data_IF_107435902760
#
_entry.id   IF_107435902760
#
_cell.length_a   1.000
_cell.length_b   1.000
_cell.length_c   1.000
_cell.angle_alpha   90.00
_cell.angle_beta   90.00
_cell.angle_gamma   90.00
#
_symmetry.space_group_name_H-M   'P 1'
#
loop_
_entity.id
_entity.type
_entity.pdbx_description
1 polymer ?
#
# COMPACT_ATOMS: atom_id res chain seq x y z
N UNK A 1 -1.40 -13.65 -3.10
CA UNK A 1 -1.91 -12.71 -3.91
C UNK A 1 -1.82 -11.69 -3.31
N UNK A 2 -1.58 -10.83 -2.14
CA UNK A 2 -1.26 -9.53 -1.85
C UNK A 2 0.21 -8.98 -1.96
N UNK A 3 0.92 -10.24 -1.65
CA UNK A 3 2.64 -9.92 -1.67
C UNK A 3 3.28 -9.94 -3.29
N UNK A 4 2.56 -10.36 -3.98
CA UNK A 4 3.24 -10.29 -5.87
C UNK A 4 2.61 -8.72 -5.93
N UNK A 5 1.41 -8.17 -5.50
CA UNK A 5 0.80 -7.23 -5.57
C UNK A 5 1.42 -5.99 -5.33
N UNK A 6 1.82 -5.86 -4.19
CA UNK A 6 2.79 -5.09 -2.86
C UNK A 6 4.09 -5.08 -3.69
N UNK A 7 5.17 -6.40 -4.92
CA UNK A 7 5.97 -6.77 -5.70
C UNK A 7 5.27 -6.09 -7.07
N UNK A 8 4.86 -6.07 -7.19
CA UNK A 8 4.61 -5.26 -8.50
C UNK A 8 4.17 -3.74 -8.58
N UNK A 9 3.61 -3.33 -7.76
CA UNK A 9 3.51 -1.45 -7.13
C UNK A 9 4.98 -1.03 -7.14
N UNK A 10 5.77 -1.74 -6.16
CA UNK A 10 7.24 -1.90 -5.60
C UNK A 10 7.89 -1.43 -6.58
N UNK A 11 7.97 -2.08 -7.75
CA UNK A 11 8.70 -2.43 -9.51
C UNK A 11 7.79 -0.86 -10.17
N UNK A 12 6.66 -0.97 -10.54
CA UNK A 12 5.71 0.12 -10.96
C UNK A 12 6.82 1.78 -10.76
N UNK A 13 6.83 1.99 -9.20
CA UNK A 13 7.07 3.13 -8.36
C UNK A 13 8.85 3.12 -8.72
N UNK A 14 9.65 2.06 -8.69
CA UNK A 14 11.12 2.31 -9.50
C UNK A 14 11.79 2.58 -10.73
N UNK A 15 10.30 2.04 -11.52
CA UNK A 15 10.17 2.38 -12.78
C UNK A 15 9.98 3.96 -13.31
N UNK A 16 9.14 4.42 -12.63
CA UNK A 16 8.60 5.80 -12.65
C UNK A 16 9.69 6.52 -11.97
N UNK A 17 10.53 6.77 -10.73
CA UNK A 17 11.12 6.96 -9.51
C UNK A 17 11.85 8.43 -10.56
N UNK A 18 13.20 7.32 -11.76
CA UNK A 18 14.03 8.25 -12.70
C UNK A 18 13.42 9.28 -13.41
N UNK A 19 12.30 9.47 -13.59
CA UNK A 19 11.52 9.93 -14.95
C UNK A 19 10.73 11.55 -13.90
N UNK A 20 11.15 11.15 -12.56
CA UNK A 20 10.61 12.76 -11.79
C UNK A 20 11.60 13.33 -10.62
N UNK A 21 12.63 13.14 -10.81
CA UNK A 21 13.59 13.70 -10.19
C UNK A 21 13.79 15.10 -10.22
N UNK A 22 13.00 15.79 -10.67
CA UNK A 22 12.92 17.33 -10.89
C UNK A 22 12.30 17.77 -9.88
N UNK A 23 13.00 18.63 -9.29
CA UNK A 23 12.04 19.45 -7.39
C UNK A 23 12.76 20.96 -7.57
N UNK A 24 11.50 21.41 -7.30
CA UNK A 24 11.69 22.64 -6.64
C UNK A 24 12.38 23.64 -5.95
N UNK A 25 13.32 24.34 -5.69
CA UNK A 25 13.85 24.40 -4.50
C UNK A 25 13.33 24.53 -3.07
N UNK A 26 14.00 23.60 -2.15
CA UNK A 26 12.96 23.04 -0.29
C UNK A 26 12.05 22.43 -0.96
N UNK A 27 11.97 21.56 -1.89
CA UNK A 27 11.04 20.40 -2.12
C UNK A 27 11.27 19.13 -2.27
N UNK A 28 11.25 18.00 -1.95
CA UNK A 28 11.49 16.55 -2.39
C UNK A 28 10.81 16.27 -3.59
N UNK A 29 12.04 15.78 -4.39
CA UNK A 29 11.21 15.21 -6.16
C UNK A 29 10.01 14.31 -5.47
N UNK A 30 9.29 13.97 -6.55
CA UNK A 30 8.27 13.37 -7.06
C UNK A 30 8.75 11.62 -7.11
N UNK A 31 9.88 11.86 -7.45
CA UNK A 31 10.73 10.45 -7.35
C UNK A 31 11.31 9.53 -6.24
N UNK A 32 11.41 10.52 -5.49
CA UNK A 32 11.89 10.44 -4.29
C UNK A 32 10.77 9.60 -3.47
N UNK A 33 9.39 10.34 -3.72
CA UNK A 33 8.21 9.86 -2.70
C UNK A 33 7.90 8.74 -3.67
N UNK A 34 8.32 8.31 -4.86
CA UNK A 34 7.94 6.87 -5.53
C UNK A 34 9.01 5.80 -5.21
N UNK A 35 10.35 6.14 -5.22
CA UNK A 35 10.88 5.25 -4.16
C UNK A 35 11.06 5.47 -2.64
N UNK A 36 10.10 5.89 -2.05
CA UNK A 36 9.53 5.76 -0.64
C UNK A 36 8.94 5.02 -0.54
N UNK A 37 8.08 5.21 -1.36
CA UNK A 37 6.59 4.17 -1.45
C UNK A 37 7.53 2.48 -2.46
N UNK A 38 7.90 2.49 -2.77
CA UNK A 38 8.61 1.29 -3.39
C UNK A 38 9.17 0.50 -2.61
N UNK A 39 9.93 1.35 -1.63
CA UNK A 39 10.49 0.44 0.01
C UNK A 39 9.55 0.27 0.62
N UNK A 40 8.38 0.79 0.95
CA UNK A 40 7.51 0.23 1.75
C UNK A 40 6.53 -0.84 1.55
N UNK A 41 6.36 -0.42 0.22
CA UNK A 41 5.67 -1.71 -0.54
C UNK A 41 6.32 -3.12 -0.93
N UNK A 42 7.66 -2.52 -0.73
CA UNK A 42 8.27 -4.34 -0.65
C UNK A 42 9.17 -4.69 0.64
N UNK A 43 8.90 -4.28 1.79
CA UNK A 43 8.82 -4.28 3.07
C UNK A 43 7.75 -4.95 3.67
N UNK A 44 6.05 -4.15 2.81
CA UNK A 44 4.89 -4.84 3.50
C UNK A 44 5.16 -6.31 2.45
N UNK A 45 5.42 -6.36 1.47
CA UNK A 45 5.33 -7.78 0.60
C UNK A 45 5.93 -8.73 1.58
N UNK A 46 7.57 -8.56 2.03
CA UNK A 46 8.34 -9.60 2.56
C UNK A 46 7.70 -9.49 3.89
N UNK A 47 7.36 -8.83 4.71
CA UNK A 47 6.60 -9.04 5.85
C UNK A 47 5.06 -9.82 6.06
N UNK A 48 4.36 -9.86 4.74
CA UNK A 48 3.10 -10.47 4.46
C UNK A 48 3.66 -11.97 4.08
N UNK A 49 4.25 -12.05 3.32
CA UNK A 49 5.23 -13.35 2.97
C UNK A 49 5.55 -14.36 4.38
N UNK A 50 6.66 -13.12 5.18
CA UNK A 50 6.86 -13.88 6.55
C UNK A 50 5.98 -14.32 7.64
N UNK A 51 4.92 -13.33 8.10
CA UNK A 51 4.38 -13.38 9.04
C UNK A 51 2.80 -14.20 8.62
N UNK A 52 2.31 -13.55 7.67
CA UNK A 52 1.02 -14.25 7.15
C UNK A 52 -0.20 -13.84 8.02
N UNK A 53 0.07 -12.42 8.63
CA UNK A 53 -0.87 -12.13 9.91
C UNK A 53 -1.74 -11.25 10.10
N UNK A 54 -2.97 -10.81 10.52
CA UNK A 54 -4.07 -10.12 10.72
C UNK A 54 -3.25 -8.34 10.39
N UNK A 55 -2.11 -7.90 10.98
CA UNK A 55 -1.22 -7.19 11.24
C UNK A 55 -0.55 -6.84 9.87
N UNK A 56 0.42 -8.03 9.44
CA UNK A 56 0.63 -8.09 7.94
C UNK A 56 -0.18 -7.46 6.94
N UNK A 57 -1.66 -8.08 7.15
CA UNK A 57 -2.16 -7.30 5.74
C UNK A 57 -2.84 -5.82 5.85
N UNK A 58 -2.74 -5.72 7.64
CA UNK A 58 -2.89 -4.11 7.49
C UNK A 58 -2.31 -3.36 7.07
N UNK A 59 -0.75 -3.51 7.39
CA UNK A 59 0.65 -2.99 6.76
C UNK A 59 0.63 -2.50 5.15
N UNK A 60 -0.15 -3.78 4.94
CA UNK A 60 -0.33 -3.84 3.27
C UNK A 60 -1.21 -2.89 2.72
N UNK A 61 -2.35 -3.05 3.52
CA UNK A 61 -3.67 -2.37 2.92
C UNK A 61 -3.10 -0.68 3.57
N UNK A 62 -2.68 -0.20 4.05
CA UNK A 62 -2.20 1.01 4.78
C UNK A 62 -1.45 1.80 3.37
N UNK A 63 -0.30 1.05 3.11
CA UNK A 63 0.32 1.23 2.20
C UNK A 63 0.04 1.00 0.60
N UNK A 64 -0.66 0.06 0.24
CA UNK A 64 -1.26 0.00 -1.42
C UNK A 64 -2.51 1.00 -1.41
N UNK A 65 -2.93 1.19 -0.18
CA UNK A 65 -4.18 2.44 -0.31
C UNK A 65 -3.88 4.03 -0.16
N UNK A 66 -2.69 4.16 0.57
CA UNK A 66 -2.07 5.22 0.82
C UNK A 66 -1.80 5.75 -0.69
N UNK A 67 -0.61 4.96 -1.58
CA UNK A 67 -0.55 4.94 -2.64
C UNK A 67 -1.76 5.51 -4.20
N UNK A 68 -2.63 4.25 -3.98
CA UNK A 68 -3.65 4.69 -4.65
C UNK A 68 -4.59 5.77 -4.73
N UNK A 69 -4.84 6.08 -3.18
CA UNK A 69 -5.48 7.41 -2.78
C UNK A 69 -4.57 8.17 -3.25
N UNK A 70 -3.45 8.52 -3.43
CA UNK A 70 -2.27 9.84 -3.78
C UNK A 70 -2.82 9.61 -5.35
N UNK A 71 -2.85 8.92 -5.66
CA UNK A 71 -2.82 8.97 -7.81
C UNK A 71 -4.36 9.48 -7.90
N UNK A 72 -5.43 8.52 -7.01
CA UNK A 72 -6.71 9.36 -7.68
C UNK A 72 -6.70 10.96 -6.77
N UNK A 73 -6.24 11.32 -5.66
CA UNK A 73 -6.35 12.61 -5.19
C UNK A 73 -6.11 13.60 -6.16
N UNK A 74 -4.54 13.30 -6.16
CA UNK A 74 -3.43 14.26 -7.42
C UNK A 74 -4.09 14.22 -8.80
N UNK A 75 -4.79 13.39 -9.04
CA UNK A 75 -5.61 13.34 -10.58
C UNK A 75 -6.95 14.01 -10.30
N UNK A 76 -7.52 14.46 -9.33
CA UNK A 76 -9.09 14.99 -9.49
C UNK A 76 -8.85 16.08 -8.79
N UNK A 77 -8.05 16.78 -7.50
CA UNK A 77 -7.85 17.89 -6.66
C UNK A 77 -6.24 18.06 -7.17
N UNK A 78 -6.48 19.64 -7.31
CA UNK A 78 -5.56 20.59 -7.56
C UNK A 78 -4.87 21.05 -6.33
N UNK A 79 -3.90 20.09 -5.51
CA UNK A 79 -3.54 20.25 -3.90
C UNK A 79 -1.98 21.02 -4.29
N UNK A 80 -1.98 22.65 -3.89
CA UNK A 80 -0.85 22.97 -4.10
C UNK A 80 0.37 22.43 -2.92
N UNK A 81 1.09 23.03 -3.00
CA UNK A 81 2.67 22.48 -2.26
C UNK A 81 2.64 22.48 -1.07
N UNK A 82 2.85 21.44 0.06
CA UNK A 82 2.36 20.98 1.20
C UNK A 82 3.88 21.37 2.04
N UNK A 83 4.87 21.82 2.48
CA UNK A 83 6.13 22.27 3.16
C UNK A 83 7.05 21.72 1.83
N UNK A 84 7.90 20.48 2.49
CA UNK A 84 8.94 19.62 1.30
C UNK A 84 8.09 19.15 0.27
N UNK A 85 6.57 18.54 0.59
CA UNK A 85 5.78 17.59 -0.76
C UNK A 85 5.53 18.78 -1.64
N UNK A 86 5.79 18.65 -2.98
CA UNK A 86 5.52 19.32 -4.06
C UNK A 86 3.87 19.12 -4.51
N UNK A 87 3.77 20.34 -5.29
CA UNK A 87 2.58 20.14 -5.77
C UNK A 87 2.45 18.80 -6.96
N UNK A 88 1.88 17.85 -6.58
CA UNK A 88 1.39 16.68 -7.66
C UNK A 88 0.23 16.38 -8.60
N UNK A 89 -0.10 17.37 -8.42
CA UNK A 89 -1.69 17.56 -9.78
C UNK A 89 -1.41 17.62 -11.13
N UNK A 90 -2.02 15.87 -11.66
CA UNK A 90 -1.70 15.54 -12.65
C UNK A 90 -2.64 15.21 -13.50
N UNK A 91 -3.91 16.04 -14.06
CA UNK A 91 -4.69 15.17 -14.87
C UNK A 91 -4.78 14.27 -15.79
N UNK A 92 -3.57 14.09 -16.37
CA UNK A 92 -4.13 13.05 -17.28
C UNK A 92 -3.33 11.65 -17.18
N UNK A 93 -4.40 11.09 -17.59
CA UNK A 93 -4.39 9.47 -17.40
C UNK A 93 -3.13 8.71 -18.33
N UNK A 94 -2.36 8.20 -18.20
CA UNK A 94 -1.35 7.46 -18.74
C UNK A 94 -0.71 6.23 -18.43
N UNK A 95 -0.58 5.28 -19.33
CA UNK A 95 -0.40 4.02 -18.80
C UNK A 95 0.79 3.73 -17.78
N UNK A 96 1.09 3.72 -17.40
CA UNK A 96 2.12 3.57 -16.42
C UNK A 96 1.33 4.67 -14.77
N UNK A 97 0.34 5.24 -14.91
CA UNK A 97 -0.28 5.69 -14.19
C UNK A 97 -1.49 4.70 -13.89
N UNK A 98 -1.73 4.69 -14.83
CA UNK A 98 -3.24 3.38 -14.98
C UNK A 98 -3.02 2.02 -14.48
N UNK A 99 -1.29 1.95 -14.84
CA UNK A 99 -0.70 0.78 -14.07
C UNK A 99 -0.44 0.06 -12.44
N UNK A 100 -0.06 1.80 -11.85
CA UNK A 100 -0.11 2.38 -10.97
C UNK A 100 -1.05 2.22 -9.95
N UNK A 101 -2.71 2.87 -10.54
CA UNK A 101 -3.22 2.45 -9.76
C UNK A 101 -4.14 1.17 -9.64
N UNK A 102 -4.10 0.64 -11.10
CA UNK A 102 -4.56 -1.41 -10.96
C UNK A 102 -3.94 -1.41 -9.48
N UNK A 103 -2.52 -1.89 -9.67
CA UNK A 103 -1.60 -2.76 -9.10
C UNK A 103 -2.03 -2.43 -7.63
N UNK A 104 -2.10 -0.72 -7.09
CA UNK A 104 -2.45 -0.44 -5.79
C UNK A 104 -3.43 -0.63 -5.29
N UNK A 105 -4.87 -0.21 -6.56
CA UNK A 105 -6.38 -0.69 -6.09
C UNK A 105 -6.51 -2.24 -5.74
N UNK A 106 -5.84 -3.17 -6.45
CA UNK A 106 -6.07 -4.99 -6.57
C UNK A 106 -5.36 -5.12 -5.31
N UNK A 107 -4.13 -4.38 -5.01
CA UNK A 107 -3.32 -4.50 -3.70
C UNK A 107 -4.45 -4.41 -2.44
N UNK A 108 -4.50 -3.46 -2.64
CA UNK A 108 -5.41 -3.14 -1.08
C UNK A 108 -6.57 -3.85 -1.06
N UNK A 109 -7.72 -4.52 -2.57
CA UNK A 109 -8.53 -5.29 -1.98
C UNK A 109 -8.05 -6.41 -1.97
N UNK A 110 -7.18 -7.14 -1.85
CA UNK A 110 -6.45 -8.23 -1.44
C UNK A 110 -5.97 -8.22 -0.19
N UNK A 111 -5.54 -7.17 0.29
CA UNK A 111 -4.96 -6.67 1.59
C UNK A 111 -6.08 -6.67 2.56
N UNK A 112 -7.33 -6.47 1.96
CA UNK A 112 -8.53 -6.05 3.05
C UNK A 112 -8.96 -7.56 2.93
N UNK A 113 -9.21 -8.37 2.19
CA UNK A 113 -9.41 -9.72 2.14
C UNK A 113 -8.81 -10.48 3.06
N UNK A 114 -7.11 -10.27 2.64
CA UNK A 114 -6.69 -11.06 3.95
C UNK A 114 -6.46 -10.63 5.21
N UNK A 115 -7.03 -9.15 5.80
CA UNK A 115 -7.11 -8.66 6.92
C UNK A 115 -8.56 -9.40 7.72
N UNK A 116 -9.93 -9.25 6.32
CA UNK A 116 -11.04 -10.15 6.94
C UNK A 116 -11.02 -11.37 7.29
N UNK A 117 -10.03 -12.30 6.54
CA UNK A 117 -10.01 -13.38 6.70
C UNK A 117 -9.01 -13.82 8.10
N UNK A 118 -8.14 -13.25 8.13
CA UNK A 118 -7.06 -13.35 9.51
C UNK A 118 -7.86 -13.60 10.67
N UNK A 119 -8.65 -12.13 10.56
CA UNK A 119 -9.52 -11.76 11.74
C UNK A 119 -11.02 -12.78 12.41
N UNK A 120 -11.08 -13.65 11.33
CA UNK A 120 -11.93 -14.60 11.83
C UNK A 120 -11.50 -16.01 12.33
N UNK A 121 -10.31 -15.92 11.59
CA UNK A 121 -9.13 -17.56 12.21
C UNK A 121 -9.01 -17.46 13.58
N UNK A 122 -8.25 -16.10 13.85
CA UNK A 122 -7.91 -15.28 15.05
C UNK A 122 -8.93 -15.64 16.22
N UNK A 123 -10.08 -14.59 15.87
CA UNK A 123 -11.40 -15.30 16.66
C UNK A 123 -11.76 -16.79 17.22
N UNK A 124 -11.72 -17.90 16.48
CA UNK A 124 -12.41 -18.74 16.22
C UNK A 124 -11.28 -19.43 16.75
N UNK A 125 -10.02 -19.27 17.20
CA UNK A 125 -9.46 -20.23 17.83
C UNK A 125 -9.36 -19.37 19.36
N UNK A 126 -9.51 -18.55 19.46
CA UNK A 126 -9.90 -17.92 20.84
C UNK A 126 -11.20 -18.23 21.46
N UNK A 127 -12.19 -18.83 21.10
CA UNK A 127 -13.47 -19.62 21.35
C UNK A 127 -13.11 -20.56 21.54
N UNK A 128 -12.52 -21.63 20.84
CA UNK A 128 -12.35 -22.94 20.90
C UNK A 128 -11.60 -23.16 22.00
N UNK A 129 -10.52 -22.34 22.28
CA UNK A 129 -9.19 -22.03 23.68
C UNK A 129 -10.60 -22.16 24.95
N UNK A 130 -11.43 -20.97 24.70
CA UNK A 130 -12.34 -20.41 26.44
C UNK A 130 -13.17 -21.33 26.24
N UNK A 131 -13.87 -22.36 25.72
CA UNK A 131 -14.82 -23.23 25.94
C UNK A 131 -13.93 -24.81 26.39
N UNK A 132 -12.74 -24.65 25.71
CA UNK A 132 -12.18 -26.08 26.65
C UNK A 132 -11.66 -25.80 27.66
N UNK A 133 -11.18 -24.15 28.08
CA UNK A 133 -10.66 -24.49 29.79
C UNK A 133 -11.88 -24.26 30.35
N UNK A 134 -13.39 -23.97 29.71
CA UNK A 134 -14.47 -24.28 30.30
C UNK A 134 -14.88 -25.97 31.06
N UNK A 135 -14.60 -26.74 30.31
CA UNK A 135 -14.85 -28.31 30.38
C UNK A 135 -14.11 -28.93 31.34
N UNK A 136 -13.29 -28.33 31.61
CA UNK A 136 -12.02 -28.90 32.70
C UNK A 136 -12.58 -28.49 34.45
N UNK A 137 -13.47 -27.64 34.05
CA UNK A 137 -13.85 -27.31 35.53
C UNK A 137 -15.37 -27.82 36.22
#
# INVERSE_FOLDING_TARGET
>A
MTALALFIDAGVHLFLAPGYQAAQPGTISQGTLFLLEAAAAFVAGVYVLIRGSSAAYAVALVVAFSAFAAVVLYRYVDIPAIGPIPAMYDPVWFFSKTLSAVAEGVGALLALAGLVRGRRTETSDGGAAFAAGRRRR
#
